data_IF_338361279624
#
_entry.id   IF_338361279624
#
_cell.length_a   1.000
_cell.length_b   1.000
_cell.length_c   1.000
_cell.angle_alpha   90.00
_cell.angle_beta   90.00
_cell.angle_gamma   90.00
#
_symmetry.space_group_name_H-M   'P 1'
#
loop_
_entity.id
_entity.type
_entity.pdbx_description
1 polymer ?
#
# COMPACT_ATOMS: atom_id res chain seq x y z
N UNK A 1 -21.75 -23.62 71.65
CA UNK A 1 -20.81 -23.95 71.04
C UNK A 1 -21.19 -24.84 70.34
N UNK A 2 -21.55 -24.39 68.93
CA UNK A 2 -21.76 -24.54 67.77
C UNK A 2 -20.80 -23.60 66.35
N UNK A 3 -19.49 -24.40 65.95
CA UNK A 3 -18.31 -23.10 65.21
C UNK A 3 -19.21 -23.12 63.78
N UNK A 4 -19.34 -22.47 63.29
CA UNK A 4 -19.55 -22.25 62.11
C UNK A 4 -18.37 -22.06 61.29
N UNK A 5 -18.28 -23.14 60.33
CA UNK A 5 -17.81 -23.54 59.53
C UNK A 5 -18.40 -23.66 58.08
N UNK A 6 -18.74 -22.76 57.16
CA UNK A 6 -19.42 -22.17 56.41
C UNK A 6 -19.35 -21.03 55.53
N UNK A 7 -17.58 -20.59 55.58
CA UNK A 7 -17.67 -19.37 55.05
C UNK A 7 -16.29 -19.47 53.95
N UNK A 8 -15.46 -20.82 54.21
CA UNK A 8 -14.08 -20.36 53.29
C UNK A 8 -14.42 -21.54 52.18
N UNK A 9 -15.17 -22.11 51.82
CA UNK A 9 -15.36 -22.58 50.84
C UNK A 9 -15.97 -22.19 49.42
N UNK A 10 -16.94 -20.83 49.55
CA UNK A 10 -17.42 -20.51 48.47
C UNK A 10 -16.20 -19.08 47.96
N UNK A 11 -15.59 -18.36 48.68
CA UNK A 11 -14.30 -17.63 48.26
C UNK A 11 -13.52 -18.39 47.78
N UNK A 12 -12.68 -19.26 47.70
CA UNK A 12 -11.82 -20.00 46.80
C UNK A 12 -12.12 -20.80 45.78
N UNK A 13 -13.35 -20.90 45.64
CA UNK A 13 -14.22 -21.23 44.08
C UNK A 13 -14.11 -19.88 43.28
N UNK A 14 -14.29 -18.76 43.48
CA UNK A 14 -14.27 -17.69 42.80
C UNK A 14 -13.34 -17.42 42.31
N UNK A 15 -12.38 -17.27 43.38
CA UNK A 15 -10.82 -16.95 43.05
C UNK A 15 -9.88 -17.77 41.67
N UNK A 16 -10.60 -19.40 41.57
CA UNK A 16 -10.34 -20.27 40.72
C UNK A 16 -11.02 -20.11 39.17
N UNK A 17 -11.75 -19.47 39.18
CA UNK A 17 -12.97 -19.19 37.52
C UNK A 17 -12.10 -18.19 37.28
N UNK A 18 -11.36 -16.79 37.78
CA UNK A 18 -10.92 -15.55 37.15
C UNK A 18 -9.78 -16.12 36.41
N UNK A 19 -9.31 -17.10 36.01
CA UNK A 19 -7.97 -17.16 35.37
C UNK A 19 -8.20 -18.86 34.42
N UNK A 20 -9.22 -18.81 33.88
CA UNK A 20 -9.89 -19.57 32.61
C UNK A 20 -9.90 -18.72 31.64
N UNK A 21 -8.78 -18.38 31.03
CA UNK A 21 -8.65 -17.61 29.96
C UNK A 21 -8.89 -18.26 28.49
N UNK A 22 -10.45 -18.13 28.61
CA UNK A 22 -10.75 -19.10 27.68
C UNK A 22 -9.68 -18.93 26.19
N UNK A 23 -8.94 -20.17 26.00
CA UNK A 23 -8.18 -20.32 24.48
C UNK A 23 -8.58 -20.22 23.04
N UNK A 24 -10.06 -19.91 22.87
CA UNK A 24 -10.78 -19.29 21.81
C UNK A 24 -10.41 -18.16 21.60
N UNK A 25 -10.42 -17.09 22.33
CA UNK A 25 -10.47 -15.97 22.59
C UNK A 25 -8.98 -15.84 22.20
N UNK A 26 -7.99 -16.12 22.82
CA UNK A 26 -6.55 -16.09 22.17
C UNK A 26 -6.38 -16.12 20.94
N UNK A 27 -6.76 -17.13 20.48
CA UNK A 27 -6.78 -17.75 18.61
C UNK A 27 -7.42 -16.76 17.91
N UNK A 28 -8.77 -16.44 18.42
CA UNK A 28 -9.45 -15.44 17.55
C UNK A 28 -8.86 -14.05 17.69
N UNK A 29 -8.43 -13.61 18.39
CA UNK A 29 -7.06 -12.22 18.64
C UNK A 29 -5.87 -12.76 17.51
N UNK A 30 -5.75 -13.54 17.48
CA UNK A 30 -3.89 -13.96 16.71
C UNK A 30 -4.44 -14.01 15.63
N UNK A 31 -5.51 -14.50 15.06
CA UNK A 31 -6.11 -14.92 14.05
C UNK A 31 -6.61 -13.33 13.37
N UNK A 32 -7.36 -12.76 14.17
CA UNK A 32 -7.66 -11.23 13.85
C UNK A 32 -6.61 -10.50 13.80
N UNK A 33 -5.52 -10.71 14.51
CA UNK A 33 -4.15 -10.06 14.29
C UNK A 33 -3.70 -10.59 12.47
N UNK A 34 -3.32 -11.44 12.10
CA UNK A 34 -2.87 -11.70 11.14
C UNK A 34 -3.61 -11.41 9.96
N UNK A 35 -5.02 -11.76 9.32
CA UNK A 35 -6.03 -11.32 9.25
C UNK A 35 -5.92 -9.69 8.52
N UNK A 36 -5.92 -9.42 10.32
CA UNK A 36 -6.35 -7.85 9.77
C UNK A 36 -4.58 -6.97 9.93
N UNK A 37 -3.96 -7.82 9.49
CA UNK A 37 -2.32 -7.23 9.24
C UNK A 37 -2.08 -7.15 7.84
N UNK A 38 -2.90 -7.65 6.97
CA UNK A 38 -2.87 -8.30 5.86
C UNK A 38 -4.20 -6.75 4.81
N UNK A 39 -3.31 -6.25 4.41
CA UNK A 39 -4.35 -5.03 2.94
C UNK A 39 -4.70 -6.11 2.22
N UNK A 40 -6.30 -5.53 2.23
CA UNK A 40 -7.25 -5.65 0.84
C UNK A 40 -6.95 -4.79 0.04
N UNK A 41 -6.42 -4.05 -0.27
CA UNK A 41 -5.72 -3.11 -1.44
C UNK A 41 -4.68 -1.91 -1.03
N UNK A 42 -3.43 -1.70 -1.85
CA UNK A 42 -2.48 -1.12 -1.31
C UNK A 42 -1.82 -0.08 -2.81
N UNK A 43 -1.75 1.13 -2.97
CA UNK A 43 -1.67 2.14 -4.17
C UNK A 43 -0.43 2.83 -3.77
N UNK A 44 0.49 2.98 -4.93
CA UNK A 44 1.09 4.12 -4.48
C UNK A 44 1.25 5.11 -5.65
N UNK A 45 1.03 6.35 -4.89
CA UNK A 45 -0.07 7.33 -6.27
C UNK A 45 1.72 8.03 -6.49
N UNK A 46 2.09 8.96 -7.54
CA UNK A 46 2.92 9.29 -7.85
C UNK A 46 2.62 10.23 -9.13
N UNK A 47 3.80 11.40 -9.15
CA UNK A 47 3.76 12.35 -10.43
C UNK A 47 4.34 12.23 -11.59
N UNK A 48 4.62 10.96 -11.67
CA UNK A 48 5.22 10.41 -12.94
C UNK A 48 4.56 9.83 -13.91
N UNK A 49 5.14 10.73 -15.31
CA UNK A 49 4.25 10.83 -16.71
C UNK A 49 3.26 9.74 -17.29
N UNK A 50 3.93 8.33 -17.19
CA UNK A 50 3.60 7.24 -17.44
C UNK A 50 3.89 6.07 -16.67
N UNK A 51 2.88 5.22 -16.78
CA UNK A 51 2.44 3.86 -16.21
C UNK A 51 4.40 3.19 -16.54
N UNK A 52 4.61 2.99 -17.74
CA UNK A 52 6.03 2.50 -18.00
C UNK A 52 7.11 2.69 -17.47
N UNK A 53 7.15 4.05 -17.29
CA UNK A 53 7.98 4.29 -16.83
C UNK A 53 8.30 3.89 -14.82
N UNK A 54 6.48 4.38 -14.38
CA UNK A 54 6.67 3.74 -13.13
C UNK A 54 6.48 2.23 -12.43
N UNK A 55 6.25 1.54 -13.63
CA UNK A 55 6.63 -0.01 -13.66
C UNK A 55 8.29 -0.43 -13.98
N UNK A 56 8.93 0.46 -14.94
CA UNK A 56 10.67 0.38 -14.56
C UNK A 56 10.95 0.54 -13.05
N UNK A 57 10.55 1.72 -12.67
CA UNK A 57 10.84 2.31 -11.19
C UNK A 57 10.80 0.81 -10.70
N UNK A 58 9.80 0.57 -10.51
CA UNK A 58 9.12 -0.76 -9.20
C UNK A 58 10.03 -1.99 -9.44
N UNK A 59 10.20 -2.36 -11.31
CA UNK A 59 10.88 -3.72 -11.41
C UNK A 59 12.57 -2.92 -10.62
N UNK A 60 13.33 -2.21 -11.15
CA UNK A 60 14.26 -1.94 -10.21
C UNK A 60 14.37 -1.83 -8.74
N UNK A 61 13.39 -1.54 -7.88
CA UNK A 61 12.95 -1.59 -6.45
C UNK A 61 12.93 -3.00 -5.87
N UNK A 62 12.62 -4.33 -6.97
CA UNK A 62 11.77 -5.04 -6.57
C UNK A 62 10.59 -4.95 -6.19
N UNK A 63 9.56 -4.27 -6.57
CA UNK A 63 8.79 -4.15 -6.11
C UNK A 63 7.52 -4.72 -7.43
N UNK A 64 6.33 -5.90 -7.36
CA UNK A 64 5.56 -6.17 -7.60
C UNK A 64 4.52 -5.47 -7.88
N UNK A 65 4.07 -4.64 -8.69
CA UNK A 65 2.98 -3.97 -8.97
C UNK A 65 2.10 -3.95 -10.35
N UNK A 66 1.16 -3.13 -10.55
CA UNK A 66 0.26 -3.27 -11.64
C UNK A 66 0.21 -1.48 -11.83
N UNK A 67 0.76 -1.20 -13.16
CA UNK A 67 1.06 0.68 -12.86
C UNK A 67 -0.27 1.17 -14.06
N UNK A 68 -1.14 2.06 -13.80
CA UNK A 68 -1.66 2.40 -14.67
C UNK A 68 -1.37 3.88 -15.11
N UNK A 69 -1.28 4.36 -16.04
CA UNK A 69 -0.73 5.67 -16.44
C UNK A 69 -2.65 6.26 -16.36
N UNK A 70 -2.20 8.05 -15.84
CA UNK A 70 -3.10 9.37 -15.98
C UNK A 70 -2.72 10.30 -15.86
N UNK A 71 -3.84 11.38 -16.14
CA UNK A 71 -3.21 12.79 -16.22
C UNK A 71 -2.73 13.12 -14.97
N UNK A 72 -2.72 12.96 -13.70
CA UNK A 72 -2.33 13.30 -12.49
C UNK A 72 -1.12 12.62 -12.25
N UNK A 73 -1.02 11.62 -13.10
CA UNK A 73 0.33 11.07 -12.30
C UNK A 73 0.12 9.22 -12.68
N UNK A 74 0.69 8.69 -12.62
CA UNK A 74 0.65 7.30 -12.59
C UNK A 74 0.97 6.66 -11.49
N UNK A 75 -0.19 5.45 -11.10
CA UNK A 75 -0.41 5.11 -10.09
C UNK A 75 0.07 3.25 -10.13
N UNK A 76 0.50 2.99 -8.95
CA UNK A 76 1.37 1.87 -8.63
C UNK A 76 -0.20 0.82 -7.88
N UNK A 77 -0.68 -0.07 -7.98
CA UNK A 77 -1.33 -1.00 -7.47
C UNK A 77 -0.59 -2.36 -7.07
N UNK A 78 0.17 -1.82 -5.71
CA UNK A 78 0.76 -3.38 -5.28
C UNK A 78 0.39 -4.48 -4.78
N UNK A 79 0.87 -5.58 -5.21
CA UNK A 79 0.52 -6.95 -5.12
C UNK A 79 0.92 -7.71 -3.79
N UNK A 80 2.17 -7.18 -3.37
CA UNK A 80 2.66 -7.48 -2.01
C UNK A 80 1.59 -6.78 -0.97
N UNK A 81 1.12 -7.95 -0.23
CA UNK A 81 -0.39 -6.48 0.96
C UNK A 81 0.09 -7.73 2.33
N UNK A 82 0.92 -8.11 2.06
CA UNK A 82 1.11 -8.86 3.60
C UNK A 82 2.29 -7.91 4.67
N UNK A 83 1.74 -8.22 5.77
CA UNK A 83 2.22 -6.41 6.78
C UNK A 83 2.67 -5.67 6.22
N UNK A 84 3.68 -5.08 6.98
CA UNK A 84 4.19 -4.12 6.45
C UNK A 84 4.73 -3.55 5.18
N UNK A 85 4.14 -4.42 3.93
CA UNK A 85 5.22 -5.04 2.67
C UNK A 85 4.54 -3.75 1.37
N UNK A 86 3.27 -2.77 2.10
CA UNK A 86 2.96 -1.68 1.34
C UNK A 86 3.94 -0.54 1.54
N UNK A 87 4.22 -0.16 2.93
CA UNK A 87 4.70 0.64 3.44
C UNK A 87 6.75 -0.11 2.63
N UNK A 88 6.99 -0.87 2.80
CA UNK A 88 8.44 -1.45 2.44
C UNK A 88 8.61 -0.64 1.06
N UNK A 89 7.87 -1.27 0.28
CA UNK A 89 7.78 -1.14 -1.22
C UNK A 89 7.57 0.40 -1.05
N UNK A 90 7.18 1.62 -0.78
CA UNK A 90 6.92 2.92 -0.65
C UNK A 90 8.29 3.45 -0.38
N UNK A 91 8.76 3.21 0.56
CA UNK A 91 10.11 3.09 1.20
C UNK A 91 11.22 2.83 0.29
N UNK A 92 11.40 1.51 -0.54
CA UNK A 92 12.27 1.34 -1.39
C UNK A 92 11.95 2.00 -2.54
N UNK A 93 11.05 2.59 -3.26
CA UNK A 93 10.87 3.17 -4.24
C UNK A 93 11.71 4.90 -3.99
N UNK A 94 11.32 5.35 -2.90
CA UNK A 94 11.49 6.68 -2.76
C UNK A 94 13.07 6.86 -2.33
N UNK A 95 13.76 5.39 -1.69
CA UNK A 95 15.05 5.42 -1.42
C UNK A 95 16.04 5.36 -3.48
N UNK A 96 15.04 4.15 -4.03
CA UNK A 96 16.21 4.38 -5.49
C UNK A 96 15.38 5.33 -6.26
N UNK A 97 14.93 6.08 -6.13
CA UNK A 97 14.71 6.94 -6.95
C UNK A 97 14.43 8.37 -6.05
N UNK A 98 15.48 8.91 -5.63
CA UNK A 98 16.42 10.13 -5.13
C UNK A 98 15.25 11.30 -5.59
N UNK A 99 15.40 11.78 -4.68
CA UNK A 99 13.89 13.40 -4.97
C UNK A 99 12.37 13.04 -5.19
N UNK A 100 12.09 12.21 -5.47
CA UNK A 100 10.60 11.34 -5.70
C UNK A 100 9.81 11.06 -4.41
N UNK A 101 8.63 12.12 -4.26
CA UNK A 101 7.61 11.99 -3.22
C UNK A 101 6.48 11.19 -4.12
N UNK A 102 5.95 10.03 -2.65
CA UNK A 102 5.26 8.82 -3.48
C UNK A 102 3.58 9.19 -2.14
N UNK A 103 2.64 9.26 -2.84
CA UNK A 103 1.94 8.91 -1.72
C UNK A 103 0.96 7.61 -1.34
N UNK A 104 1.40 7.03 -0.49
CA UNK A 104 0.80 5.35 -0.25
C UNK A 104 -0.03 5.61 0.60
N UNK A 105 -1.39 4.99 -0.63
CA UNK A 105 -2.85 4.71 0.25
C UNK A 105 -2.52 3.10 0.34
N UNK A 106 -3.40 2.87 1.90
CA UNK A 106 -3.45 1.43 2.21
C UNK A 106 -4.73 0.89 2.91
N UNK A 107 -5.69 -0.03 2.18
CA UNK A 107 -7.16 -0.37 3.08
C UNK A 107 -6.63 -1.92 4.09
N UNK A 108 -6.13 -1.43 4.87
CA UNK A 108 -6.69 -2.69 5.93
C UNK A 108 -7.68 -2.58 7.06
N UNK A 109 -8.17 -4.12 7.13
CA UNK A 109 -9.63 -3.91 7.92
C UNK A 109 -10.80 -2.91 7.43
N UNK A 110 -11.05 -2.60 6.82
CA UNK A 110 -12.10 -1.48 6.25
C UNK A 110 -11.27 -0.12 6.52
N UNK A 111 -10.23 0.27 7.20
CA UNK A 111 -9.52 1.38 7.56
C UNK A 111 -8.77 1.87 6.43
N UNK A 112 -8.77 2.67 6.03
CA UNK A 112 -8.06 4.20 4.63
C UNK A 112 -6.68 4.63 5.61
N UNK A 113 -5.97 4.21 5.43
CA UNK A 113 -4.32 4.78 5.35
C UNK A 113 -3.73 5.55 5.03
N UNK A 114 -3.71 6.68 4.60
CA UNK A 114 -2.88 8.10 3.72
C UNK A 114 -1.67 8.59 4.10
N UNK A 115 -0.54 7.96 3.59
CA UNK A 115 0.93 8.65 3.72
C UNK A 115 2.00 9.12 2.69
N UNK A 116 2.54 10.14 2.82
CA UNK A 116 3.41 10.67 2.11
C UNK A 116 4.56 9.89 2.29
N UNK A 117 6.00 9.63 1.49
CA UNK A 117 6.62 8.97 1.60
C UNK A 117 8.09 9.39 1.05
N UNK A 118 9.30 10.07 1.48
CA UNK A 118 9.62 10.83 0.77
C UNK A 118 11.18 10.22 1.21
N UNK A 119 12.03 9.99 0.26
CA UNK A 119 13.82 9.36 1.04
C UNK A 119 14.02 8.20 1.51
N UNK A 120 13.18 7.22 1.50
CA UNK A 120 12.39 6.34 2.19
C UNK A 120 12.09 6.07 3.94
N UNK A 121 11.54 7.39 3.86
CA UNK A 121 10.95 7.62 5.41
C UNK A 121 9.64 7.98 4.88
N UNK A 122 8.83 7.37 6.20
CA UNK A 122 7.64 8.14 6.09
C UNK A 122 6.74 9.65 6.54
N UNK A 123 6.46 10.51 6.11
CA UNK A 123 6.36 11.94 6.46
C UNK A 123 4.42 11.98 6.57
N UNK A 124 4.21 13.29 6.27
CA UNK A 124 2.76 13.29 6.60
C UNK A 124 1.94 12.55 6.12
N UNK A 125 0.71 11.72 7.28
CA UNK A 125 0.06 11.71 6.94
C UNK A 125 -1.29 12.48 6.59
N UNK A 126 -2.30 11.74 5.70
CA UNK A 126 -3.72 12.69 5.23
C UNK A 126 -4.95 12.00 5.62
N UNK A 127 -6.19 12.46 5.79
CA UNK A 127 -7.19 12.06 5.29
C UNK A 127 -7.34 11.43 4.19
N UNK A 128 -8.06 10.36 3.86
CA UNK A 128 -8.40 9.59 2.51
C UNK A 128 -9.44 10.94 1.65
N UNK A 129 -10.27 11.53 2.00
CA UNK A 129 -10.65 12.68 1.30
C UNK A 129 -10.11 13.43 0.17
N UNK A 130 -8.72 13.98 0.97
CA UNK A 130 -7.99 14.65 0.61
C UNK A 130 -7.30 14.02 -0.66
N UNK A 131 -6.78 12.68 -0.86
CA UNK A 131 -6.15 12.20 -2.00
C UNK A 131 -7.05 11.71 -3.11
N UNK A 132 -8.47 11.67 -2.65
CA UNK A 132 -9.33 11.27 -3.65
C UNK A 132 -9.50 12.34 -4.62
N UNK A 133 -9.96 13.64 -3.90
CA UNK A 133 -9.89 15.09 -4.68
C UNK A 133 -8.92 15.44 -5.68
N UNK A 134 -7.69 14.77 -4.93
CA UNK A 134 -6.11 15.28 -6.32
C UNK A 134 -5.92 14.29 -6.90
N UNK A 135 -6.41 12.69 -7.05
CA UNK A 135 -6.47 11.45 -7.72
C UNK A 135 -7.56 11.33 -8.73
N UNK A 136 -7.33 10.26 -9.70
CA UNK A 136 -7.83 9.85 -10.61
C UNK A 136 -9.05 9.09 -10.19
N UNK A 137 -10.07 9.29 -10.47
CA UNK A 137 -11.91 8.35 -9.55
C UNK A 137 -11.32 7.06 -9.61
N UNK A 138 -10.90 6.66 -10.23
CA UNK A 138 -10.43 5.36 -10.51
C UNK A 138 -9.59 4.68 -8.70
N UNK A 139 -9.15 5.39 -8.46
CA UNK A 139 -7.92 5.64 -7.15
C UNK A 139 -8.98 4.94 -5.80
N UNK A 140 -10.32 6.04 -5.88
CA UNK A 140 -10.78 5.85 -4.75
C UNK A 140 -11.67 4.43 -5.03
N UNK A 141 -12.22 4.22 -6.33
CA UNK A 141 -12.74 3.42 -6.84
C UNK A 141 -11.70 1.72 -6.60
N UNK A 142 -10.76 1.38 -6.68
CA UNK A 142 -9.83 0.36 -6.10
C UNK A 142 -9.72 0.53 -5.28
N UNK A 143 -9.47 1.59 -4.29
CA UNK A 143 -9.09 1.70 -2.45
C UNK A 143 -10.63 1.12 -1.84
N UNK A 144 -11.71 1.65 -2.85
CA UNK A 144 -13.65 1.15 -2.14
C UNK A 144 -13.41 0.20 -2.21
N UNK A 145 -12.83 -1.08 -3.26
CA UNK A 145 -12.98 -2.29 -4.06
C UNK A 145 -14.28 -2.32 -5.00
N UNK A 146 -14.49 -1.32 -5.47
CA UNK A 146 -15.62 -0.35 -6.35
C UNK A 146 -15.33 -1.84 -7.81
N UNK A 147 -13.69 -0.91 -8.00
CA UNK A 147 -13.65 -1.79 -9.35
C UNK A 147 -12.30 -2.53 -8.95
N UNK A 148 -12.28 -3.41 -10.20
CA UNK A 148 -10.95 -4.16 -10.20
C UNK A 148 -9.96 -3.75 -11.20
N UNK A 149 -8.82 -4.41 -10.99
CA UNK A 149 -7.88 -4.24 -12.24
C UNK A 149 -8.04 -4.29 -13.77
N UNK A 150 -8.61 -5.59 -13.52
CA UNK A 150 -9.47 -6.22 -15.12
C UNK A 150 -10.64 -5.36 -15.29
N UNK A 151 -11.35 -4.93 -14.79
CA UNK A 151 -12.46 -4.14 -15.44
C UNK A 151 -11.88 -2.76 -15.51
N UNK A 152 -10.55 -1.75 -14.90
CA UNK A 152 -10.14 -0.88 -15.36
C UNK A 152 -9.27 -0.84 -16.81
N UNK A 153 -8.72 -2.45 -16.99
CA UNK A 153 -7.91 -2.86 -18.43
C UNK A 153 -9.39 -2.97 -19.64
N UNK A 154 -10.34 -3.82 -19.22
CA UNK A 154 -11.23 -3.55 -20.11
C UNK A 154 -12.19 -2.12 -20.28
N UNK A 155 -11.94 -1.18 -19.46
CA UNK A 155 -12.03 0.08 -19.59
C UNK A 155 -11.67 0.94 -20.45
N UNK A 156 -9.65 -0.10 -20.77
CA UNK A 156 -8.80 0.65 -21.66
C UNK A 156 -8.21 1.74 -20.93
N UNK A 157 -7.98 1.13 -19.45
CA UNK A 157 -6.56 1.67 -18.84
C UNK A 157 -5.67 1.48 -19.28
N UNK A 158 -4.47 1.98 -19.95
CA UNK A 158 -2.92 0.86 -19.98
C UNK A 158 -2.76 0.85 -18.31
N UNK A 159 -2.42 -0.78 -17.77
CA UNK A 159 -1.78 -0.85 -17.02
C UNK A 159 -0.85 -1.95 -17.64
N UNK A 160 0.63 -1.65 -16.64
CA UNK A 160 1.99 -2.36 -16.93
C UNK A 160 2.48 -3.14 -15.62
N UNK A 161 2.16 -4.35 -16.08
CA UNK A 161 3.39 -5.17 -15.19
C UNK A 161 4.34 -4.93 -14.27
N UNK A 162 4.73 -4.38 -13.14
CA UNK A 162 6.46 -4.51 -13.56
C UNK A 162 7.38 -5.67 -13.59
N UNK A 163 6.40 -7.05 -12.65
CA UNK A 163 6.88 -8.28 -13.24
C UNK A 163 7.21 -8.95 -14.30
N UNK A 164 6.75 -8.11 -15.55
CA UNK A 164 6.63 -8.47 -16.68
C UNK A 164 7.70 -7.96 -17.05
N UNK A 165 8.43 -7.01 -16.75
CA UNK A 165 9.72 -6.25 -16.74
C UNK A 165 10.71 -7.00 -16.54
N UNK A 166 11.73 -6.99 -17.21
CA UNK A 166 13.17 -7.47 -17.04
C UNK A 166 14.04 -5.96 -16.48
N UNK A 167 15.13 -6.50 -15.72
CA UNK A 167 16.21 -5.52 -15.51
C UNK A 167 16.56 -4.64 -16.84
N UNK A 168 17.07 -5.23 -17.97
CA UNK A 168 17.27 -4.60 -19.18
C UNK A 168 16.49 -3.75 -19.73
N UNK A 169 15.03 -4.00 -19.52
CA UNK A 169 14.00 -3.74 -20.28
C UNK A 169 13.51 -2.46 -19.25
N UNK A 170 13.81 -2.44 -17.72
CA UNK A 170 13.86 -1.59 -17.24
C UNK A 170 14.76 -0.16 -17.44
N UNK A 171 15.77 -0.49 -17.60
CA UNK A 171 16.81 0.25 -17.92
C UNK A 171 16.70 0.75 -18.58
N UNK A 172 16.01 0.45 -20.16
CA UNK A 172 16.18 0.98 -21.43
C UNK A 172 14.96 1.91 -21.41
N UNK A 173 13.43 1.35 -20.66
CA UNK A 173 12.77 2.49 -20.48
C UNK A 173 13.24 3.99 -19.85
N UNK A 174 13.91 3.95 -19.06
CA UNK A 174 14.54 4.68 -17.98
C UNK A 174 15.24 5.81 -19.14
N UNK A 175 15.87 4.57 -19.56
CA UNK A 175 16.82 5.65 -20.78
C UNK A 175 16.45 6.18 -22.08
N UNK A 176 15.44 6.04 -22.34
CA UNK A 176 14.80 6.29 -23.31
C UNK A 176 13.33 8.03 -22.77
N UNK A 177 13.06 7.73 -21.75
CA UNK A 177 12.62 9.10 -20.80
C UNK A 177 13.86 9.92 -20.83
N UNK A 178 14.79 9.06 -20.17
CA UNK A 178 16.08 10.65 -20.46
C UNK A 178 16.41 11.58 -21.20
N UNK A 179 16.34 10.86 -22.75
CA UNK A 179 16.50 11.35 -24.06
C UNK A 179 15.54 11.79 -24.18
N UNK A 180 14.31 11.77 -24.23
CA UNK A 180 13.16 12.57 -24.05
C UNK A 180 12.89 14.35 -23.83
N UNK A 181 13.36 14.11 -22.76
CA UNK A 181 13.61 15.02 -21.88
C UNK A 181 14.73 16.03 -21.90
N UNK A 182 15.60 15.41 -22.78
CA UNK A 182 16.97 16.32 -23.39
C UNK A 182 16.57 16.88 -24.88
N UNK A 183 15.75 16.22 -25.26
CA UNK A 183 15.75 16.97 -26.40
C UNK A 183 14.31 18.33 -26.77
N UNK A 184 13.71 18.44 -25.83
CA UNK A 184 12.56 20.02 -25.53
C UNK A 184 13.49 21.16 -25.63
N UNK A 185 14.78 21.30 -25.03
CA UNK A 185 15.47 22.36 -25.23
C UNK A 185 16.29 22.77 -26.56
N UNK A 186 15.78 22.82 -27.49
CA UNK A 186 16.64 23.19 -28.46
C UNK A 186 16.30 24.75 -29.13
N UNK A 187 16.63 25.66 -28.52
CA UNK A 187 16.85 27.16 -28.93
C UNK A 187 16.16 27.20 -30.16
N UNK A 188 15.20 27.94 -30.37
CA UNK A 188 14.77 29.00 -30.88
C UNK A 188 15.40 30.54 -30.88
N UNK A 189 16.52 31.31 -30.70
CA UNK A 189 17.07 32.32 -30.99
C UNK A 189 17.23 32.66 -32.45
N UNK A 190 16.62 33.37 -32.93
CA UNK A 190 16.38 34.07 -33.23
C UNK A 190 16.35 35.84 -33.15
#
# INVERSE_FOLDING_TARGET
MTDDVTGSVADAVNEAMADVVDPSLGFDNELAGLLGNKAKVALIVTRLASAELLAAFCQLSDISAACIGANQGAVAVLKNLDGDGPEAAAKDLTTVVSGMAVILAVNRADKLEVAMYVQGEAGQSFAPPVLFTSTPRFVEDLMLGIVTLNQLKTQGFEVVDSAGLDHDQAMQILANHTKRGRGGRGSRIE
#
